data_IF_110828027865
#
_entry.id   IF_110828027865
#
_cell.length_a   1.000
_cell.length_b   1.000
_cell.length_c   1.000
_cell.angle_alpha   90.00
_cell.angle_beta   90.00
_cell.angle_gamma   90.00
#
_symmetry.space_group_name_H-M   'P 1'
#
loop_
_entity.id
_entity.type
_entity.pdbx_description
1 polymer ?
#
# COMPACT_ATOMS: atom_id res chain seq x y z
N UNK A 1 -3.04 -22.08 3.59
CA UNK A 1 -2.29 -21.18 2.51
C UNK A 1 -2.10 -20.25 3.54
N UNK A 2 -1.23 -19.19 3.68
CA UNK A 2 -0.47 -17.94 3.90
C UNK A 2 -1.01 -16.68 3.40
N UNK A 3 -1.54 -15.95 3.92
CA UNK A 3 -2.35 -14.90 2.83
C UNK A 3 -1.14 -14.14 1.96
N UNK A 4 -0.09 -14.19 2.48
CA UNK A 4 0.88 -13.40 1.54
C UNK A 4 1.02 -14.00 0.57
N UNK A 5 1.15 -15.43 -0.13
CA UNK A 5 1.91 -16.48 -0.74
C UNK A 5 1.91 -16.05 -1.96
N UNK A 6 0.41 -15.18 -2.65
CA UNK A 6 0.22 -14.69 -4.16
C UNK A 6 1.09 -13.24 -3.88
N UNK A 7 0.96 -12.70 -3.18
CA UNK A 7 1.81 -11.22 -3.57
C UNK A 7 3.06 -11.37 -3.61
N UNK A 8 3.18 -12.20 -2.55
CA UNK A 8 5.04 -12.50 -2.92
C UNK A 8 5.28 -12.61 -3.81
N UNK A 9 4.38 -13.47 -4.45
CA UNK A 9 4.84 -14.54 -5.86
C UNK A 9 5.06 -13.24 -7.14
N UNK A 10 4.77 -11.74 -6.58
CA UNK A 10 5.19 -10.71 -7.48
C UNK A 10 6.35 -9.64 -6.82
N UNK A 11 6.23 -9.95 -5.45
CA UNK A 11 7.88 -9.23 -4.96
C UNK A 11 8.74 -9.16 -5.33
N UNK A 12 9.58 -8.08 -5.68
CA UNK A 12 10.46 -7.81 -6.28
C UNK A 12 11.11 -8.06 -7.56
N UNK A 13 9.56 -8.83 -8.47
CA UNK A 13 9.63 -8.79 -10.19
C UNK A 13 9.56 -7.62 -10.42
N UNK A 14 10.29 -7.17 -11.73
CA UNK A 14 10.12 -5.86 -12.50
C UNK A 14 8.77 -6.14 -13.37
N UNK A 15 8.18 -5.09 -12.68
CA UNK A 15 6.44 -4.63 -13.68
C UNK A 15 6.18 -5.65 -14.82
N UNK A 16 7.85 -5.21 -15.53
CA UNK A 16 7.18 -5.80 -17.21
C UNK A 16 7.35 -7.49 -16.92
N UNK A 17 7.80 -8.26 -16.26
CA UNK A 17 7.71 -9.74 -16.04
C UNK A 17 6.07 -10.31 -15.55
N UNK A 18 5.45 -9.36 -14.96
CA UNK A 18 3.94 -9.81 -14.20
C UNK A 18 3.25 -10.09 -15.18
N UNK A 19 2.93 -10.92 -15.13
CA UNK A 19 1.43 -11.38 -16.42
C UNK A 19 0.39 -10.71 -16.15
N UNK A 20 0.11 -10.49 -17.56
CA UNK A 20 -0.82 -9.41 -18.06
C UNK A 20 -2.24 -9.34 -17.18
N UNK A 21 -2.63 -10.74 -17.34
CA UNK A 21 -4.17 -11.03 -16.84
C UNK A 21 -4.07 -10.42 -15.01
N UNK A 22 -3.11 -10.67 -14.42
CA UNK A 22 -2.58 -10.23 -13.30
C UNK A 22 -2.70 -8.74 -13.23
N UNK A 23 -1.98 -8.02 -13.67
CA UNK A 23 -1.99 -6.70 -13.64
C UNK A 23 -3.42 -5.95 -14.36
N UNK A 24 -3.70 -6.70 -15.30
CA UNK A 24 -5.45 -6.18 -15.47
C UNK A 24 -5.95 -5.94 -14.50
N UNK A 25 -5.96 -7.13 -13.67
CA UNK A 25 -6.98 -7.26 -12.59
C UNK A 25 -6.81 -6.31 -11.46
N UNK A 26 -5.22 -6.12 -10.90
CA UNK A 26 -5.12 -5.01 -10.09
C UNK A 26 -5.36 -3.36 -10.67
N UNK A 27 -5.37 -3.03 -11.77
CA UNK A 27 -5.60 -1.90 -12.31
C UNK A 27 -6.93 -1.85 -12.46
N UNK A 28 -7.99 -2.56 -12.85
CA UNK A 28 -9.35 -2.61 -12.72
C UNK A 28 -9.80 -2.23 -11.15
N UNK A 29 -9.45 -3.11 -10.39
CA UNK A 29 -9.25 -3.18 -9.15
C UNK A 29 -8.84 -1.73 -8.06
N UNK A 30 -8.27 -1.20 -8.75
CA UNK A 30 -7.65 -0.07 -8.18
C UNK A 30 -8.87 1.25 -9.19
N UNK A 31 -8.93 0.81 -10.15
CA UNK A 31 -10.36 1.80 -10.83
C UNK A 31 -11.87 1.86 -10.22
N UNK A 32 -12.06 0.82 -9.56
CA UNK A 32 -13.35 0.57 -8.98
C UNK A 32 -12.78 1.30 -7.66
N UNK A 33 -12.04 1.27 -6.89
CA UNK A 33 -12.07 1.81 -5.56
C UNK A 33 -11.94 3.55 -5.72
N UNK A 34 -11.77 3.93 -6.87
CA UNK A 34 -11.98 5.54 -6.55
C UNK A 34 -13.85 5.67 -6.55
N UNK A 35 -13.40 6.79 -5.19
CA UNK A 35 -14.84 6.96 -4.62
C UNK A 35 -14.68 8.62 -4.86
N UNK A 36 -15.72 9.07 -4.64
CA UNK A 36 -15.69 10.71 -4.62
C UNK A 36 -15.54 11.27 -2.85
N UNK A 37 -16.25 10.38 -2.20
CA UNK A 37 -16.67 10.82 -0.58
C UNK A 37 -16.02 9.21 -0.02
N UNK A 38 -14.77 8.93 -0.16
CA UNK A 38 -14.35 8.01 0.50
C UNK A 38 -14.41 7.99 2.28
N UNK A 39 -14.58 6.95 3.31
CA UNK A 39 -14.65 6.82 4.77
C UNK A 39 -13.01 6.94 5.01
N UNK A 40 -12.31 6.33 4.16
CA UNK A 40 -10.58 6.31 4.82
C UNK A 40 -9.97 6.00 2.90
N UNK A 41 -8.96 7.47 3.85
CA UNK A 41 -8.35 7.40 2.52
C UNK A 41 -6.61 6.40 3.18
N UNK A 42 -6.30 5.78 2.12
CA UNK A 42 -5.06 4.97 2.40
C UNK A 42 -4.32 5.34 1.36
N UNK A 43 -3.01 6.07 2.53
CA UNK A 43 -1.64 6.93 1.98
C UNK A 43 -0.43 5.83 1.76
N UNK A 44 0.18 5.43 0.93
CA UNK A 44 1.62 5.03 0.94
C UNK A 44 2.20 6.19 0.33
N UNK A 45 3.70 5.51 1.11
CA UNK A 45 4.70 6.59 0.48
C UNK A 45 5.64 5.91 -0.83
N UNK A 46 6.02 6.28 -1.29
CA UNK A 46 7.61 5.38 -2.24
C UNK A 46 8.81 6.27 -2.68
N UNK A 47 9.63 5.64 -2.54
CA UNK A 47 10.90 6.20 -2.71
C UNK A 47 12.01 4.85 -3.58
N UNK A 48 11.91 5.00 -4.97
CA UNK A 48 12.72 4.09 -5.61
C UNK A 48 11.75 2.30 -5.20
N UNK A 49 10.70 1.91 -5.48
CA UNK A 49 10.02 1.01 -5.07
C UNK A 49 9.44 0.64 -6.44
N UNK A 50 9.72 0.59 -7.45
CA UNK A 50 9.94 -0.36 -8.78
C UNK A 50 9.37 -1.50 -8.71
N UNK A 51 10.08 -2.32 -8.04
CA UNK A 51 10.05 -3.73 -7.95
C UNK A 51 8.88 -4.32 -6.89
N UNK A 52 8.40 -3.31 -6.29
CA UNK A 52 7.92 -3.83 -4.47
C UNK A 52 6.29 -3.14 -4.69
N UNK A 53 6.07 -2.14 -5.17
CA UNK A 53 5.13 -0.99 -5.02
C UNK A 53 3.70 -1.76 -5.28
N UNK A 54 3.80 -2.63 -6.87
CA UNK A 54 2.84 -3.58 -7.24
C UNK A 54 2.35 -4.34 -6.61
N UNK A 55 3.01 -5.38 -5.35
CA UNK A 55 2.43 -6.11 -4.57
C UNK A 55 1.70 -5.24 -3.28
N UNK A 56 2.23 -4.24 -3.03
CA UNK A 56 1.68 -3.32 -1.80
C UNK A 56 0.21 -3.14 -2.36
N UNK A 57 0.26 -2.69 -3.49
CA UNK A 57 -1.27 -2.23 -3.88
C UNK A 57 -1.63 -3.13 -4.29
N UNK A 58 -1.70 -4.17 -4.98
CA UNK A 58 -2.31 -5.39 -5.12
C UNK A 58 -2.78 -5.82 -3.84
N UNK A 59 -2.10 -5.91 -2.91
CA UNK A 59 -2.93 -6.57 -1.45
C UNK A 59 -3.73 -5.42 -0.70
N UNK A 60 -2.96 -4.44 -0.78
CA UNK A 60 -4.87 -3.23 -0.53
C UNK A 60 -5.90 -3.16 -1.22
N UNK A 61 -5.49 -3.40 -2.54
CA UNK A 61 -7.06 -3.53 -3.64
C UNK A 61 -7.57 -4.68 -3.25
N UNK A 62 -7.18 -5.65 -2.82
CA UNK A 62 -7.59 -6.84 -2.50
C UNK A 62 -8.45 -6.95 -0.99
N UNK A 63 -7.84 -5.74 -0.17
CA UNK A 63 -8.74 -5.79 1.28
C UNK A 63 -10.58 -5.58 1.51
N UNK A 64 -10.85 -6.63 2.00
CA UNK A 64 -12.49 -6.28 2.54
C UNK A 64 -12.50 -5.30 2.97
N UNK A 65 -12.85 -4.32 2.31
CA UNK A 65 -13.94 -3.68 2.77
C UNK A 65 -15.15 -3.09 2.78
N UNK A 66 -16.03 -3.04 3.23
CA UNK A 66 -17.53 -2.74 3.44
C UNK A 66 -17.78 -1.04 3.59
N UNK A 67 -17.16 -0.43 3.18
CA UNK A 67 -16.75 1.38 2.96
C UNK A 67 -16.30 1.62 2.23
N UNK A 68 -16.49 2.68 1.39
CA UNK A 68 -15.85 3.72 0.50
C UNK A 68 -14.03 4.06 0.62
N UNK A 69 -13.21 3.72 0.24
CA UNK A 69 -12.33 3.74 0.51
C UNK A 69 -11.41 4.75 -1.05
N UNK A 70 -10.03 5.54 -0.60
CA UNK A 70 -9.39 5.93 -1.73
C UNK A 70 -7.99 5.62 -1.55
N UNK A 71 -6.96 5.24 -2.27
CA UNK A 71 -5.58 5.05 -2.04
C UNK A 71 -4.64 6.25 -3.54
N UNK A 72 -4.16 6.55 -2.27
CA UNK A 72 -3.46 7.67 -2.43
C UNK A 72 -1.90 7.23 -2.55
N UNK A 73 -0.62 7.38 -3.61
CA UNK A 73 0.28 7.16 -3.59
C UNK A 73 1.09 8.56 -3.36
N UNK A 74 1.98 8.67 -2.83
CA UNK A 74 3.19 9.32 -2.60
C UNK A 74 4.68 9.27 -3.46
N UNK A 75 5.05 9.66 -4.36
CA UNK A 75 6.05 9.50 -5.12
C UNK A 75 7.26 10.39 -4.46
N UNK A 76 7.96 10.26 -3.26
CA UNK A 76 9.00 10.82 -3.16
C UNK A 76 10.20 11.34 -3.67
N UNK A 77 10.03 11.54 -4.74
CA UNK A 77 11.70 11.81 -5.53
C UNK A 77 12.18 10.51 -6.31
N UNK A 78 11.60 9.26 -6.68
CA UNK A 78 12.22 8.33 -7.21
C UNK A 78 13.20 8.90 -8.42
N UNK A 79 13.85 7.56 -8.55
CA UNK A 79 14.64 8.04 -9.54
C UNK A 79 14.93 6.62 -10.53
N UNK A 80 13.92 6.06 -10.47
CA UNK A 80 13.41 4.54 -10.78
C UNK A 80 12.23 4.51 -11.59
N UNK A 81 11.75 3.22 -12.06
CA UNK A 81 10.83 3.20 -12.90
C UNK A 81 9.51 2.87 -12.09
N UNK A 82 9.44 3.71 -10.78
CA UNK A 82 8.33 3.91 -9.69
C UNK A 82 7.29 4.39 -9.96
N UNK A 83 7.35 5.76 -10.73
CA UNK A 83 6.93 6.48 -11.42
C UNK A 83 5.73 6.19 -12.61
N UNK A 84 6.66 5.77 -13.20
CA UNK A 84 6.05 5.02 -14.91
C UNK A 84 5.14 3.46 -14.07
N UNK A 85 5.06 2.94 -13.35
CA UNK A 85 3.77 1.74 -13.03
C UNK A 85 3.07 2.43 -12.01
N UNK A 86 2.55 3.63 -11.21
CA UNK A 86 1.89 4.29 -10.80
C UNK A 86 1.31 4.53 -12.07
N UNK A 87 1.87 5.35 -13.14
CA UNK A 87 0.90 5.81 -14.33
C UNK A 87 0.02 4.89 -14.72
N UNK A 88 1.03 3.36 -15.20
CA UNK A 88 0.42 2.26 -15.60
C UNK A 88 -0.24 1.55 -15.19
N UNK A 89 -0.82 1.86 -13.88
CA UNK A 89 -1.56 1.00 -12.57
C UNK A 89 -3.01 1.81 -12.97
N UNK A 90 -2.73 3.41 -13.20
CA UNK A 90 -3.99 4.46 -13.05
C UNK A 90 -4.19 4.67 -11.47
N UNK A 91 -3.33 4.31 -10.59
CA UNK A 91 -3.49 4.85 -9.18
C UNK A 91 -3.49 6.54 -8.75
N UNK A 92 -4.36 6.84 -7.89
CA UNK A 92 -3.71 8.11 -8.28
C UNK A 92 -2.72 8.83 -7.12
N UNK A 93 -1.32 9.66 -7.45
CA UNK A 93 -0.47 9.46 -6.95
C UNK A 93 -0.38 11.06 -7.04
N UNK A 94 0.76 11.63 -6.43
CA UNK A 94 1.71 13.02 -6.25
C UNK A 94 2.80 13.07 -6.19
N UNK A 95 3.65 13.36 -7.11
CA UNK A 95 5.32 13.98 -6.48
C UNK A 95 5.43 15.01 -5.50
N UNK A 96 6.40 14.76 -4.69
CA UNK A 96 6.63 14.88 -3.42
C UNK A 96 8.74 15.63 -3.54
N UNK A 97 8.84 16.21 -4.27
CA UNK A 97 10.26 17.14 -4.44
C UNK A 97 11.41 16.58 -3.18
N UNK A 98 11.03 17.13 -1.96
CA UNK A 98 11.27 17.16 -0.73
C UNK A 98 11.29 15.80 0.00
N UNK A 99 13.06 15.43 0.00
CA UNK A 99 13.24 14.34 -0.24
C UNK A 99 12.93 14.08 1.76
N UNK A 100 12.19 12.49 1.88
CA UNK A 100 11.96 12.36 3.16
C UNK A 100 10.42 11.82 3.74
N UNK A 101 10.30 10.79 4.28
CA UNK A 101 9.23 10.15 4.54
C UNK A 101 8.09 10.93 5.33
N UNK A 102 8.67 11.94 6.10
CA UNK A 102 8.11 12.73 7.15
C UNK A 102 6.99 13.86 5.97
N UNK A 103 7.60 14.44 5.07
CA UNK A 103 7.24 15.01 3.58
C UNK A 103 6.19 14.49 2.72
N UNK A 104 6.65 13.33 2.76
CA UNK A 104 6.07 12.17 1.52
C UNK A 104 4.63 12.09 2.38
N UNK A 105 4.51 11.71 3.37
CA UNK A 105 3.24 11.38 4.96
C UNK A 105 2.24 13.17 4.81
N UNK A 106 3.03 13.91 4.65
CA UNK A 106 2.40 15.25 4.73
C UNK A 106 2.06 15.31 3.71
N UNK A 107 2.50 15.83 2.22
CA UNK A 107 1.93 15.64 1.29
C UNK A 107 0.40 14.32 0.92
N UNK A 108 0.65 13.59 1.32
CA UNK A 108 -0.79 12.30 1.44
C UNK A 108 -1.82 12.93 2.15
N UNK A 109 -1.75 12.97 2.90
CA UNK A 109 -2.55 13.30 3.83
C UNK A 109 -3.11 14.89 3.77
N UNK A 110 -2.26 16.01 3.52
CA UNK A 110 -3.09 17.03 2.51
C UNK A 110 -4.10 16.92 1.47
N UNK A 111 -4.01 15.37 1.02
CA UNK A 111 -4.72 15.09 -0.33
C UNK A 111 -5.66 14.33 -0.08
N UNK A 112 -5.74 13.58 1.32
CA UNK A 112 -6.63 13.36 1.71
C UNK A 112 -7.95 13.11 2.13
N UNK A 113 -9.08 12.55 1.62
CA UNK A 113 -10.03 13.01 1.59
C UNK A 113 -11.56 12.44 2.40
N UNK A 114 -10.50 11.12 3.03
CA UNK A 114 -11.14 10.35 3.74
C UNK A 114 -11.50 10.82 5.44
N UNK A 115 -12.74 10.47 6.03
CA UNK A 115 -12.42 11.01 7.51
C UNK A 115 -11.83 10.36 8.76
N UNK A 116 -10.86 9.61 8.03
CA UNK A 116 -9.99 7.82 8.57
C UNK A 116 -8.45 8.28 7.47
N UNK A 117 -7.69 8.32 8.04
CA UNK A 117 -5.97 8.16 6.93
C UNK A 117 -5.59 6.99 7.59
N UNK A 118 -5.35 5.83 6.84
CA UNK A 118 -4.33 4.55 7.07
C UNK A 118 -3.01 4.90 6.10
N UNK A 119 -1.79 5.42 6.82
CA UNK A 119 -0.79 5.53 6.42
C UNK A 119 0.36 4.00 6.12
N UNK A 120 0.45 3.69 5.27
CA UNK A 120 1.22 2.44 4.78
C UNK A 120 2.77 3.07 4.30
N UNK A 121 3.65 1.88 4.27
CA UNK A 121 4.84 2.17 3.40
C UNK A 121 4.57 0.95 2.28
N UNK A 122 5.20 1.23 1.26
CA UNK A 122 4.84 0.56 -0.17
C UNK A 122 5.49 -0.51 -0.23
N UNK A 123 6.56 -1.19 0.75
CA UNK A 123 7.75 -2.35 0.75
C UNK A 123 6.86 -2.88 0.99
N UNK A 124 5.77 -3.39 1.97
CA UNK A 124 4.78 -4.22 2.65
C UNK A 124 3.62 -4.74 2.24
N UNK A 125 3.61 -5.81 2.34
CA UNK A 125 2.40 -6.25 1.85
C UNK A 125 1.32 -6.68 3.12
N UNK A 126 0.04 -6.28 3.05
CA UNK A 126 -0.97 -6.20 3.69
C UNK A 126 -2.13 -7.16 4.39
N UNK A 127 -2.64 -7.81 4.91
CA UNK A 127 -3.53 -8.63 5.58
C UNK A 127 -4.72 -8.00 4.26
N UNK A 128 -6.11 -9.08 4.41
CA UNK A 128 -7.15 -8.56 3.28
C UNK A 128 -8.39 -7.58 4.58
N UNK A 129 -7.78 -8.57 6.05
CA UNK A 129 -8.79 -7.57 6.75
C UNK A 129 -8.08 -6.12 7.58
N UNK A 130 -7.35 -5.97 6.38
CA UNK A 130 -5.98 -4.84 7.58
C UNK A 130 -6.52 -3.01 7.76
N UNK A 131 -7.27 -3.19 6.02
CA UNK A 131 -8.14 -1.58 6.21
C UNK A 131 -9.30 -1.36 7.45
N UNK A 132 -9.97 -2.79 7.21
CA UNK A 132 -10.69 -2.70 8.37
C UNK A 132 -10.49 -2.78 9.65
N UNK A 133 -9.53 -3.07 9.77
CA UNK A 133 -9.23 -3.83 11.27
C UNK A 133 -8.81 -2.01 12.17
N UNK A 134 -8.29 -1.36 11.12
CA UNK A 134 -7.44 0.01 11.32
C UNK A 134 -8.68 0.79 11.97
N UNK A 135 -9.60 0.68 10.53
CA UNK A 135 -10.53 1.52 10.69
C UNK A 135 -11.50 1.53 11.92
N UNK A 136 -11.45 0.26 12.25
CA UNK A 136 -12.71 -0.03 13.67
C UNK A 136 -12.01 0.32 15.04
N UNK A 137 -10.29 0.38 14.66
CA UNK A 137 -10.14 0.57 15.88
C UNK A 137 -10.06 2.01 16.23
N UNK A 138 -9.74 2.87 15.27
CA UNK A 138 -10.33 4.49 14.74
C UNK A 138 -11.20 4.69 15.47
N UNK A 139 -12.32 3.81 15.27
CA UNK A 139 -14.07 4.37 15.52
C UNK A 139 -14.17 4.46 17.20
N UNK A 140 -13.36 3.23 17.85
CA UNK A 140 -13.51 3.17 19.41
C UNK A 140 -13.84 4.89 19.97
N UNK A 141 -14.36 5.38 21.22
CA UNK A 141 -14.49 6.03 21.50
C UNK A 141 -13.20 6.86 22.54
N UNK A 142 -12.35 8.27 21.93
CA UNK A 142 -11.43 8.48 22.55
C UNK A 142 -9.79 7.96 22.30
N UNK A 143 -9.89 7.31 20.84
CA UNK A 143 -8.77 6.91 20.25
C UNK A 143 -8.53 7.72 18.87
N UNK A 144 -7.61 8.66 19.12
CA UNK A 144 -7.13 9.34 17.90
C UNK A 144 -5.82 8.67 17.04
N UNK A 145 -5.37 7.33 17.49
CA UNK A 145 -4.44 7.07 16.70
C UNK A 145 -4.48 5.61 16.66
N UNK A 146 -4.30 4.89 16.19
CA UNK A 146 -3.30 3.40 15.97
C UNK A 146 -2.33 3.09 15.51
N UNK A 147 -1.93 1.85 15.89
CA UNK A 147 -0.86 1.40 15.09
C UNK A 147 -0.74 0.13 14.93
N UNK A 148 -0.02 -0.94 13.88
CA UNK A 148 -0.28 -2.52 13.94
C UNK A 148 1.25 -2.28 14.38
N UNK A 149 1.32 -3.81 14.34
CA UNK A 149 2.63 -4.15 14.49
C UNK A 149 3.23 -4.97 12.94
N UNK A 150 4.57 -5.22 12.73
CA UNK A 150 4.89 -5.26 11.72
C UNK A 150 5.47 -6.68 11.79
N UNK A 151 5.43 -7.88 10.43
CA UNK A 151 7.07 -8.77 11.08
C UNK A 151 7.82 -8.91 9.70
N UNK A 152 9.06 -9.78 9.64
CA UNK A 152 9.81 -9.81 8.40
C UNK A 152 8.79 -11.04 8.07
N UNK A 153 9.06 -11.38 6.43
CA UNK A 153 8.14 -12.45 6.24
C UNK A 153 10.02 -13.35 5.98
N UNK A 154 10.10 -14.76 6.29
CA UNK A 154 10.88 -15.34 5.95
C UNK A 154 11.40 -15.56 4.89
N UNK A 155 12.40 -15.73 4.71
CA UNK A 155 13.19 -16.22 2.62
C UNK A 155 14.23 -16.90 3.04
N UNK A 156 14.85 -17.35 2.08
CA UNK A 156 16.25 -17.64 1.69
C UNK A 156 17.37 -17.42 2.82
N UNK A 157 17.46 -16.54 3.36
CA UNK A 157 18.61 -15.81 3.67
C UNK A 157 18.10 -16.04 5.81
N UNK A 158 16.62 -16.06 6.00
CA UNK A 158 16.36 -15.55 7.15
C UNK A 158 15.26 -16.55 7.56
N UNK A 159 15.14 -17.69 8.45
CA UNK A 159 14.47 -18.78 8.83
C UNK A 159 13.10 -18.08 9.77
N UNK A 160 12.35 -18.45 9.71
CA UNK A 160 10.90 -17.94 11.19
C UNK A 160 12.01 -17.75 12.23
N UNK A 161 12.80 -18.54 12.69
CA UNK A 161 13.51 -18.57 14.03
C UNK A 161 13.98 -17.50 14.22
N UNK A 162 15.18 -17.59 13.31
CA UNK A 162 16.13 -15.95 13.15
C UNK A 162 15.31 -14.48 13.20
N UNK A 163 14.11 -14.50 12.33
CA UNK A 163 13.66 -12.91 12.74
C UNK A 163 12.82 -12.92 13.88
N UNK A 164 12.59 -14.41 14.84
CA UNK A 164 11.75 -14.39 16.31
C UNK A 164 13.14 -13.39 17.14
N UNK A 165 14.14 -13.16 17.18
CA UNK A 165 15.05 -12.32 17.43
C UNK A 165 15.41 -11.13 17.20
N UNK A 166 14.78 -10.91 16.19
CA UNK A 166 15.50 -9.20 15.68
C UNK A 166 14.49 -8.24 16.56
#
# INVERSE_FOLDING_TARGET
MKWYTDYLSAYEKPYSELPPPLTNRVKKRIRELKHPNPLVSVVAIAHNEGNRIFSCLWSICENNCHFPIEIIVVNNHSTDNTESILKKLGVTYYNEEQKGPGFARQCGLNHAKGKYCVCIDSDTMYPPLYITTMTKALQQKGVMAAYALWSFLPDKHYSQTGLFFL
#
